data_IF_733109296728
#
_entry.id   IF_733109296728
#
_cell.length_a   1.000
_cell.length_b   1.000
_cell.length_c   1.000
_cell.angle_alpha   90.00
_cell.angle_beta   90.00
_cell.angle_gamma   90.00
#
_symmetry.space_group_name_H-M   'P 1'
#
loop_
_entity.id
_entity.type
_entity.pdbx_description
1 polymer ?
#
# COMPACT_ATOMS: atom_id res chain seq x y z
N UNK A 1 -22.36 15.78 10.00
CA UNK A 1 -21.63 15.56 8.67
C UNK A 1 -20.36 15.57 9.02
N UNK A 2 -19.61 16.39 9.89
CA UNK A 2 -18.45 16.21 9.99
C UNK A 2 -17.92 14.64 10.47
N UNK A 3 -18.30 14.42 11.58
CA UNK A 3 -18.13 13.02 12.35
C UNK A 3 -18.72 12.03 11.36
N UNK A 4 -19.90 11.98 10.22
CA UNK A 4 -19.71 10.73 9.05
C UNK A 4 -18.43 11.00 8.13
N UNK A 5 -18.07 12.46 7.68
CA UNK A 5 -16.77 12.20 6.56
C UNK A 5 -15.76 11.39 7.58
N UNK A 6 -15.69 12.16 9.20
CA UNK A 6 -14.55 11.63 9.59
C UNK A 6 -14.53 9.97 9.76
N UNK A 7 -15.55 9.64 10.39
CA UNK A 7 -15.60 7.82 10.20
C UNK A 7 -15.42 7.24 9.19
N UNK A 8 -15.78 7.64 7.96
CA UNK A 8 -15.77 7.08 6.16
C UNK A 8 -14.27 7.19 6.58
N UNK A 9 -13.57 8.05 6.31
CA UNK A 9 -11.60 8.27 6.29
C UNK A 9 -11.12 7.32 7.34
N UNK A 10 -11.53 6.87 8.81
CA UNK A 10 -11.27 6.13 9.34
C UNK A 10 -11.72 4.51 9.09
N UNK A 11 -12.68 4.11 7.93
CA UNK A 11 -13.03 3.00 7.67
C UNK A 11 -12.46 2.36 6.32
N UNK A 12 -11.33 3.78 5.71
CA UNK A 12 -10.52 3.66 4.79
C UNK A 12 -9.16 2.87 5.22
N UNK A 13 -8.73 3.30 6.42
CA UNK A 13 -7.44 2.60 7.22
C UNK A 13 -7.51 1.41 7.40
N UNK A 14 -8.40 0.83 7.80
CA UNK A 14 -8.23 -1.35 7.73
C UNK A 14 -8.79 -1.75 6.53
N UNK A 15 -9.11 -0.94 5.26
CA UNK A 15 -8.89 -1.36 4.47
C UNK A 15 -7.49 -0.95 3.48
N UNK A 16 -6.86 -0.10 3.82
CA UNK A 16 -5.98 0.14 3.44
C UNK A 16 -4.40 -0.69 3.67
N UNK A 17 -4.94 -0.68 5.17
CA UNK A 17 -3.74 -1.73 6.08
C UNK A 17 -4.06 -3.56 6.00
N UNK A 18 -4.94 -3.91 5.34
CA UNK A 18 -5.65 -5.26 4.45
C UNK A 18 -4.88 -5.49 3.37
N UNK A 19 -4.73 -4.52 2.56
CA UNK A 19 -4.08 -4.61 0.97
C UNK A 19 -2.72 -4.59 1.32
N UNK A 20 -2.21 -3.35 2.24
CA UNK A 20 -0.66 -3.39 2.52
C UNK A 20 -0.37 -4.80 3.06
N UNK A 21 -1.23 -5.31 4.06
CA UNK A 21 -0.60 -6.48 4.89
C UNK A 21 -0.97 -7.77 3.98
N UNK A 22 -1.96 -7.64 2.51
CA UNK A 22 -1.81 -8.94 1.89
C UNK A 22 -0.77 -8.27 0.43
N UNK A 23 -0.64 -7.33 0.62
CA UNK A 23 0.49 -7.28 -0.77
C UNK A 23 2.12 -7.82 0.14
N UNK A 24 2.23 -7.14 1.56
CA UNK A 24 3.39 -7.61 2.27
C UNK A 24 3.44 -8.91 2.45
N UNK A 25 2.54 -10.02 2.86
CA UNK A 25 2.62 -11.39 2.93
C UNK A 25 2.79 -12.05 1.51
N UNK A 26 2.34 -11.67 0.07
CA UNK A 26 2.60 -11.26 -1.41
C UNK A 26 4.44 -11.76 -1.69
N UNK A 27 4.35 -10.73 -1.33
CA UNK A 27 5.88 -10.27 -1.26
C UNK A 27 6.94 -10.87 -0.56
N UNK A 28 6.44 -11.40 0.28
CA UNK A 28 7.54 -12.62 1.85
C UNK A 28 7.22 -13.97 1.08
N UNK A 29 6.23 -14.49 0.67
CA UNK A 29 5.84 -15.51 0.08
C UNK A 29 6.10 -15.99 -1.33
N UNK A 30 6.59 -14.84 -2.08
CA UNK A 30 7.28 -15.27 -3.20
C UNK A 30 8.00 -15.76 -3.55
N UNK A 31 8.64 -16.56 -4.07
CA UNK A 31 9.98 -17.58 -4.22
C UNK A 31 10.81 -16.88 -4.73
N UNK A 32 12.08 -16.22 -4.19
CA UNK A 32 12.91 -15.31 -4.58
C UNK A 32 13.16 -14.15 -3.60
N UNK A 33 12.93 -14.46 -2.43
CA UNK A 33 13.56 -13.30 -1.53
C UNK A 33 14.64 -12.63 -1.92
N UNK A 34 15.42 -11.53 -1.69
CA UNK A 34 16.37 -10.54 -2.11
C UNK A 34 17.64 -11.76 -1.59
N UNK A 35 17.67 -12.72 -1.27
CA UNK A 35 18.97 -13.80 -1.17
C UNK A 35 18.56 -15.50 -1.53
N UNK A 36 17.69 -15.40 -2.16
CA UNK A 36 17.08 -17.01 -2.52
C UNK A 36 17.50 -17.15 -3.77
N UNK A 37 18.02 -16.35 -4.93
CA UNK A 37 18.18 -16.87 -6.31
C UNK A 37 19.56 -17.09 -6.98
N UNK A 38 20.70 -16.21 -6.11
CA UNK A 38 21.85 -16.68 -7.26
C UNK A 38 23.08 -16.22 -6.28
N UNK A 39 23.01 -16.59 -5.19
CA UNK A 39 25.06 -16.66 -4.44
C UNK A 39 24.78 -17.85 -3.48
N UNK A 40 25.36 -18.92 -3.19
CA UNK A 40 25.89 -18.74 -1.92
C UNK A 40 26.21 -18.45 -1.04
N UNK A 41 25.39 -17.37 -0.47
CA UNK A 41 26.06 -16.50 0.66
C UNK A 41 26.32 -17.23 1.70
N UNK A 42 27.49 -17.29 2.35
CA UNK A 42 28.21 -17.61 3.16
C UNK A 42 27.39 -17.57 4.74
N UNK A 43 26.60 -17.96 5.22
CA UNK A 43 26.31 -18.43 6.53
C UNK A 43 26.10 -16.85 7.10
N UNK A 44 27.57 -16.26 7.64
CA UNK A 44 27.62 -15.44 8.05
C UNK A 44 27.49 -14.11 7.60
N UNK A 45 27.97 -13.97 5.75
CA UNK A 45 26.82 -12.82 5.53
C UNK A 45 25.53 -12.75 5.06
N UNK A 46 24.85 -13.68 5.13
CA UNK A 46 23.48 -14.03 5.09
C UNK A 46 22.77 -13.10 6.21
N UNK A 47 23.80 -13.66 7.77
CA UNK A 47 23.39 -12.88 9.13
C UNK A 47 23.55 -11.70 8.68
N UNK A 48 24.65 -10.88 8.45
CA UNK A 48 24.72 -9.13 8.31
C UNK A 48 23.61 -8.63 7.10
N UNK A 49 23.57 -9.52 5.95
CA UNK A 49 22.30 -9.42 5.31
C UNK A 49 20.76 -9.04 5.90
N UNK A 50 20.76 -10.17 7.14
CA UNK A 50 19.33 -10.18 7.81
C UNK A 50 19.18 -8.92 9.01
N UNK A 51 20.91 -8.72 9.55
CA UNK A 51 20.57 -7.44 10.13
C UNK A 51 20.68 -6.32 9.80
N UNK A 52 21.38 -5.73 8.30
CA UNK A 52 20.87 -4.82 7.61
C UNK A 52 19.58 -4.41 7.10
N UNK A 53 18.98 -5.85 6.35
CA UNK A 53 17.36 -5.43 6.01
C UNK A 53 16.80 -5.09 7.29
N UNK A 54 16.54 -6.26 8.69
CA UNK A 54 16.26 -5.96 9.43
C UNK A 54 15.23 -7.06 9.85
N UNK A 55 15.81 -8.15 8.61
CA UNK A 55 14.94 -9.30 8.33
C UNK A 55 14.79 -10.21 9.58
N UNK A 56 15.60 -9.98 10.45
CA UNK A 56 15.72 -10.53 11.88
C UNK A 56 14.27 -10.23 12.62
N UNK A 57 14.16 -8.90 12.37
CA UNK A 57 13.25 -8.51 13.52
C UNK A 57 11.89 -9.39 13.05
N UNK A 58 10.62 -9.59 14.70
CA UNK A 58 9.31 -9.85 14.34
C UNK A 58 8.42 -9.61 13.24
N UNK A 59 7.54 -9.75 12.62
CA UNK A 59 6.64 -9.97 11.45
C UNK A 59 6.14 -8.51 11.31
N UNK A 60 5.81 -8.09 13.17
CA UNK A 60 4.71 -6.93 13.24
C UNK A 60 5.80 -5.45 13.23
N UNK A 61 7.05 -5.91 13.65
CA UNK A 61 7.82 -4.57 13.31
C UNK A 61 8.47 -4.25 12.04
N UNK A 62 8.80 -6.01 11.43
CA UNK A 62 8.86 -5.64 9.69
C UNK A 62 7.60 -4.81 8.93
N UNK A 63 6.79 -5.23 9.04
CA UNK A 63 5.48 -4.61 8.85
C UNK A 63 5.07 -2.85 9.06
N UNK A 64 5.49 -2.77 10.19
CA UNK A 64 5.65 -1.36 10.83
C UNK A 64 6.34 -0.43 9.93
N UNK A 65 8.03 -1.09 10.14
CA UNK A 65 9.15 -0.72 9.23
C UNK A 65 8.54 -0.75 7.32
N UNK A 66 7.63 -1.33 6.72
CA UNK A 66 7.47 -1.12 5.45
C UNK A 66 6.72 -0.75 5.36
N UNK A 67 5.27 -0.04 6.49
CA UNK A 67 4.15 0.90 6.64
C UNK A 67 4.93 2.52 6.49
N UNK A 68 5.87 2.76 7.01
CA UNK A 68 6.53 3.60 7.40
C UNK A 68 7.64 4.35 5.76
N UNK A 69 8.10 3.59 5.89
CA UNK A 69 8.84 3.45 4.41
C UNK A 69 8.44 3.64 3.11
N UNK A 70 7.40 2.92 2.86
CA UNK A 70 6.47 2.70 2.00
C UNK A 70 6.47 3.89 0.54
N UNK A 71 6.75 4.77 0.98
CA UNK A 71 6.50 6.17 0.05
C UNK A 71 7.95 6.12 -0.43
N UNK A 72 9.23 6.11 0.28
CA UNK A 72 10.41 5.85 -0.23
C UNK A 72 11.37 4.66 -1.21
N UNK A 73 9.94 3.31 -1.24
CA UNK A 73 10.20 2.06 -1.56
C UNK A 73 10.84 2.36 -2.99
N UNK A 74 11.40 1.87 -3.85
CA UNK A 74 11.48 1.46 -5.28
C UNK A 74 10.22 0.78 -6.16
N UNK A 75 9.36 1.46 -6.73
CA UNK A 75 8.81 1.04 -7.51
C UNK A 75 9.35 -0.73 -8.34
N UNK A 76 8.37 -1.98 -8.22
CA UNK A 76 9.11 -3.04 -9.21
C UNK A 76 8.38 -2.90 -10.48
N UNK A 77 7.53 -2.31 -10.47
CA UNK A 77 6.89 -1.84 -12.21
C UNK A 77 7.68 -0.91 -12.66
N UNK A 78 7.84 -0.03 -12.03
CA UNK A 78 8.58 1.49 -12.52
C UNK A 78 9.86 1.56 -12.29
N UNK A 79 11.04 1.43 -12.77
CA UNK A 79 12.56 1.91 -12.61
C UNK A 79 12.36 3.25 -12.38
N UNK A 80 13.26 3.26 -11.09
CA UNK A 80 13.56 4.48 -11.09
C UNK A 80 12.68 5.76 -10.30
N UNK A 81 11.47 5.00 -10.01
CA UNK A 81 10.68 5.75 -9.16
C UNK A 81 9.90 5.50 -7.88
N UNK A 82 9.96 6.26 -6.84
CA UNK A 82 9.25 5.86 -5.25
C UNK A 82 7.73 5.26 -5.84
N UNK A 83 7.18 4.82 -5.05
CA UNK A 83 6.28 4.46 -4.56
C UNK A 83 5.37 5.97 -3.80
N UNK A 84 6.01 6.49 -3.95
CA UNK A 84 5.34 8.32 -3.18
C UNK A 84 5.54 8.66 -4.20
N UNK A 85 6.13 9.06 -5.35
CA UNK A 85 6.02 9.65 -6.51
C UNK A 85 4.59 9.32 -7.70
N UNK A 86 4.83 7.51 -7.61
CA UNK A 86 3.60 7.52 -8.27
C UNK A 86 2.06 7.32 -7.61
N UNK A 87 2.14 7.59 -6.42
CA UNK A 87 0.71 8.06 -5.12
C UNK A 87 0.97 9.80 -5.70
N UNK A 88 1.79 10.47 -5.88
CA UNK A 88 1.32 11.67 -6.16
C UNK A 88 0.64 12.32 -7.41
N UNK A 89 1.66 10.85 -8.48
CA UNK A 89 0.47 11.52 -9.65
C UNK A 89 0.09 10.91 -10.13
N UNK A 90 -1.01 9.84 -9.55
CA UNK A 90 -2.23 9.08 -9.75
C UNK A 90 -3.58 9.54 -8.72
N UNK A 91 -2.90 9.98 -7.48
CA UNK A 91 -3.90 9.83 -6.81
C UNK A 91 -4.60 11.41 -7.26
N UNK A 92 -4.45 12.40 -7.84
CA UNK A 92 -5.31 13.56 -8.45
C UNK A 92 -6.29 13.14 -9.54
N UNK A 93 -5.80 12.48 -10.39
CA UNK A 93 -6.32 11.57 -11.53
C UNK A 93 -7.70 10.89 -10.46
N UNK A 94 -7.42 10.23 -9.91
CA UNK A 94 -8.15 9.35 -9.35
C UNK A 94 -9.56 10.02 -8.34
N UNK A 95 -8.69 10.95 -7.80
CA UNK A 95 -9.87 11.80 -6.73
C UNK A 95 -10.53 12.72 -8.09
N UNK A 96 -10.21 12.97 -9.10
CA UNK A 96 -11.40 13.97 -9.74
C UNK A 96 -12.03 12.55 -10.70
N UNK A 97 -11.97 11.77 -10.85
CA UNK A 97 -12.76 10.15 -11.34
C UNK A 97 -13.90 10.23 -9.92
N UNK A 98 -13.34 9.99 -9.14
CA UNK A 98 -14.32 9.46 -7.71
C UNK A 98 -15.11 10.38 -7.40
N UNK A 99 -14.55 11.94 -7.77
CA UNK A 99 -15.30 13.21 -7.55
C UNK A 99 -16.90 13.07 -8.32
N UNK A 100 -16.38 13.15 -9.96
CA UNK A 100 -17.34 13.17 -10.88
C UNK A 100 -18.53 11.94 -10.67
N UNK A 101 -18.09 11.22 -10.21
CA UNK A 101 -18.73 9.48 -9.94
C UNK A 101 -19.24 9.45 -8.95
N UNK A 102 -19.54 10.59 -7.57
CA UNK A 102 -19.97 10.56 -6.28
C UNK A 102 -21.18 11.93 -7.02
N UNK A 103 -20.67 12.48 -7.83
CA UNK A 103 -21.72 14.15 -8.27
C UNK A 103 -22.55 12.96 -9.21
N UNK A 104 -22.33 12.17 -9.98
CA UNK A 104 -23.51 11.63 -10.69
C UNK A 104 -24.31 10.62 -10.12
N UNK A 105 -23.55 10.08 -9.25
CA UNK A 105 -24.74 8.89 -8.24
C UNK A 105 -25.19 9.69 -7.21
N UNK A 106 -25.34 10.78 -6.77
CA UNK A 106 -26.10 12.00 -5.64
C UNK A 106 -27.03 12.22 -6.85
N UNK A 107 -26.79 12.83 -7.91
CA UNK A 107 -27.72 13.14 -9.32
C UNK A 107 -28.80 12.53 -9.37
N UNK A 108 -28.45 11.03 -9.97
CA UNK A 108 -29.51 9.68 -10.25
C UNK A 108 -29.81 9.40 -8.90
N UNK A 109 -29.55 9.36 -8.00
CA UNK A 109 -29.70 8.82 -7.06
C UNK A 109 -31.09 9.49 -6.07
N UNK A 110 -30.97 11.13 -6.14
CA UNK A 110 -31.83 12.01 -5.17
C UNK A 110 -32.93 11.81 -6.09
N UNK A 111 -32.75 12.26 -7.55
CA UNK A 111 -34.08 11.63 -8.44
C UNK A 111 -34.94 10.97 -8.49
N UNK A 112 -34.30 9.82 -8.76
CA UNK A 112 -34.63 8.27 -7.96
C UNK A 112 -35.56 8.39 -6.60
N UNK A 113 -34.84 8.40 -5.40
CA UNK A 113 -35.50 8.46 -4.31
C UNK A 113 -36.36 9.44 -4.35
N UNK A 114 -36.72 10.82 -4.71
CA UNK A 114 -37.71 11.31 -4.84
C UNK A 114 -39.07 10.96 -5.51
N UNK A 115 -38.65 10.61 -6.99
CA UNK A 115 -39.52 10.03 -7.79
C UNK A 115 -40.64 8.19 -7.14
N UNK A 116 -39.70 7.57 -6.15
CA UNK A 116 -40.30 6.37 -5.87
C UNK A 116 -41.00 6.59 -4.65
#
# INVERSE_FOLDING_TARGET
MFVFILRRILETIPVLLCVAAMTFFMCRLAPGGPFDDDKQVTAEVREQLNKQFNLDKPLYVQFYQYLVNLPKLQSFKYPNRTVGDIIKQKFPVSFKLGFFAITIALGIGVLFGVIA
#
